data_IF_462975835232
#
_entry.id   IF_462975835232
#
_cell.length_a   1.000
_cell.length_b   1.000
_cell.length_c   1.000
_cell.angle_alpha   90.00
_cell.angle_beta   90.00
_cell.angle_gamma   90.00
#
_symmetry.space_group_name_H-M   'P 1'
#
loop_
_entity.id
_entity.type
_entity.pdbx_description
1 polymer ?
#
# COMPACT_ATOMS: atom_id res chain seq x y z
N UNK A 1 -1.23 -34.38 -13.39
CA UNK A 1 0.17 -34.07 -13.41
C UNK A 1 0.39 -32.65 -13.26
N UNK A 2 1.70 -32.22 -12.67
CA UNK A 2 2.02 -30.67 -11.97
C UNK A 2 2.76 -30.41 -13.37
N UNK A 3 2.35 -29.37 -14.24
CA UNK A 3 2.97 -28.48 -15.06
C UNK A 3 4.03 -27.87 -14.27
N UNK A 4 5.28 -27.55 -15.81
CA UNK A 4 6.33 -27.26 -15.65
C UNK A 4 5.99 -25.61 -15.74
N UNK A 5 6.24 -24.48 -14.38
CA UNK A 5 6.45 -22.86 -14.26
C UNK A 5 7.14 -22.59 -15.05
N UNK A 6 7.07 -21.51 -16.38
CA UNK A 6 7.41 -21.23 -17.35
C UNK A 6 7.10 -19.77 -17.12
N UNK A 7 7.69 -18.56 -17.97
CA UNK A 7 7.96 -17.49 -17.83
C UNK A 7 6.21 -16.94 -18.81
N UNK A 8 6.05 -17.74 -19.93
CA UNK A 8 4.82 -17.61 -20.37
C UNK A 8 3.46 -18.30 -19.62
N UNK A 9 3.48 -19.05 -18.43
CA UNK A 9 2.51 -19.30 -17.43
C UNK A 9 2.14 -18.08 -16.82
N UNK A 10 3.33 -17.79 -15.99
CA UNK A 10 3.30 -16.32 -15.08
C UNK A 10 2.43 -15.36 -15.91
N UNK A 11 2.98 -15.11 -17.08
CA UNK A 11 2.52 -13.86 -17.65
C UNK A 11 0.77 -13.66 -18.17
N UNK A 12 0.64 -15.30 -18.25
CA UNK A 12 -0.87 -15.49 -18.69
C UNK A 12 -1.43 -15.07 -17.16
N UNK A 13 -0.96 -15.65 -16.22
CA UNK A 13 -1.50 -15.83 -14.63
C UNK A 13 -1.51 -14.34 -14.07
N UNK A 14 -0.79 -13.45 -14.91
CA UNK A 14 -0.78 -12.22 -14.34
C UNK A 14 -1.55 -11.05 -14.51
N UNK A 15 -2.09 -11.56 -15.77
CA UNK A 15 -3.10 -10.56 -16.38
C UNK A 15 -4.50 -10.59 -15.32
N UNK A 16 -4.98 -10.85 -14.54
CA UNK A 16 -5.94 -10.76 -13.96
C UNK A 16 -5.63 -9.33 -12.88
N UNK A 17 -4.13 -9.31 -12.33
CA UNK A 17 -4.11 -7.70 -12.23
C UNK A 17 -4.38 -6.71 -13.08
N UNK A 18 -4.67 -7.01 -13.65
CA UNK A 18 -5.00 -5.71 -15.35
C UNK A 18 -6.67 -5.70 -14.92
N UNK A 19 -7.02 -6.54 -14.23
CA UNK A 19 -8.79 -6.58 -14.13
C UNK A 19 -8.97 -5.06 -12.90
N UNK A 20 -10.21 -3.70 -12.88
CA UNK A 20 -10.30 -2.96 -12.74
C UNK A 20 -12.29 -3.32 -12.88
N UNK A 21 -12.64 -2.61 -11.39
CA UNK A 21 -13.86 -2.23 -11.19
C UNK A 21 -13.95 -1.08 -10.75
N UNK A 22 -15.37 -0.70 -11.42
CA UNK A 22 -15.77 0.77 -11.15
C UNK A 22 -16.42 1.06 -10.07
N UNK A 23 -16.07 2.32 -8.66
CA UNK A 23 -17.18 2.79 -7.75
C UNK A 23 -17.45 3.93 -7.82
N UNK A 24 -19.01 4.39 -7.92
CA UNK A 24 -19.30 5.86 -7.87
C UNK A 24 -19.73 6.50 -6.64
N UNK A 25 -19.81 7.77 -7.04
CA UNK A 25 -19.77 8.69 -6.11
C UNK A 25 -20.88 9.75 -6.49
N UNK A 26 -21.61 10.21 -5.43
CA UNK A 26 -22.28 11.55 -5.64
C UNK A 26 -23.84 11.11 -6.83
N UNK A 27 -24.33 9.85 -6.40
CA UNK A 27 -25.23 9.44 -7.42
C UNK A 27 -24.90 8.89 -8.84
N UNK A 28 -23.64 9.05 -8.92
CA UNK A 28 -22.90 8.62 -10.19
C UNK A 28 -22.04 10.20 -10.98
N UNK A 29 -22.51 11.13 -10.38
CA UNK A 29 -22.21 12.09 -10.74
C UNK A 29 -20.40 11.92 -10.68
N UNK A 30 -19.67 10.91 -10.47
CA UNK A 30 -18.36 10.85 -10.28
C UNK A 30 -18.12 9.52 -10.02
N UNK A 31 -16.89 8.93 -10.72
CA UNK A 31 -16.37 7.08 -10.50
C UNK A 31 -14.55 6.84 -10.13
N UNK A 32 -14.49 6.22 -9.83
CA UNK A 32 -13.67 5.85 -9.44
C UNK A 32 -12.91 4.84 -10.14
N UNK A 33 -11.57 3.85 -10.93
CA UNK A 33 -11.25 2.84 -11.00
C UNK A 33 -10.80 2.57 -9.62
N UNK A 34 -10.94 1.09 -9.06
CA UNK A 34 -9.94 0.18 -8.45
C UNK A 34 -9.41 -0.78 -9.12
N UNK A 35 -8.65 -1.22 -8.71
CA UNK A 35 -7.75 -2.63 -9.74
C UNK A 35 -8.98 -3.59 -7.99
N UNK A 36 -8.82 -4.68 -8.93
CA UNK A 36 -9.79 -6.53 -8.72
C UNK A 36 -8.98 -6.84 -7.55
N UNK A 37 -7.61 -6.57 -7.78
CA UNK A 37 -6.60 -8.02 -8.14
C UNK A 37 -5.50 -6.94 -6.93
N UNK A 38 -4.78 -7.49 -6.03
CA UNK A 38 -4.01 -6.76 -5.68
C UNK A 38 -2.62 -7.44 -6.49
N UNK A 39 -1.99 -6.77 -7.06
CA UNK A 39 -0.81 -7.07 -7.79
C UNK A 39 0.42 -7.19 -6.65
N UNK A 40 0.98 -8.14 -6.47
CA UNK A 40 2.38 -8.35 -5.64
C UNK A 40 3.49 -7.60 -5.56
N UNK A 41 3.28 -6.96 -6.80
CA UNK A 41 4.40 -6.24 -7.29
C UNK A 41 4.14 -4.84 -6.34
N UNK A 42 2.64 -4.56 -6.73
CA UNK A 42 2.15 -3.03 -6.40
C UNK A 42 2.31 -3.17 -4.58
N UNK A 43 1.85 -4.58 -4.23
CA UNK A 43 2.08 -4.32 -2.53
C UNK A 43 3.78 -4.17 -2.14
N UNK A 44 4.23 -4.76 -2.82
CA UNK A 44 5.75 -3.85 -2.63
C UNK A 44 6.08 -2.72 -2.44
N UNK A 45 5.83 -2.32 -3.61
CA UNK A 45 6.34 -0.75 -3.99
C UNK A 45 5.65 0.17 -3.15
N UNK A 46 3.87 -0.13 -2.37
CA UNK A 46 3.89 0.41 -1.89
C UNK A 46 4.27 0.50 -0.01
N UNK A 47 4.42 -0.87 -0.05
CA UNK A 47 5.86 -1.30 1.60
C UNK A 47 6.88 -0.58 1.71
N UNK A 48 7.39 -0.24 0.29
CA UNK A 48 8.37 0.35 -0.04
C UNK A 48 8.65 2.01 0.35
N UNK A 49 7.59 2.35 0.11
CA UNK A 49 7.65 3.73 0.07
C UNK A 49 7.08 4.16 1.03
N UNK A 50 5.86 2.81 2.05
CA UNK A 50 5.36 3.25 3.54
C UNK A 50 7.16 3.53 4.20
N UNK A 51 7.38 2.62 4.17
CA UNK A 51 8.77 2.30 4.64
C UNK A 51 9.88 3.84 4.61
N UNK A 52 10.10 3.81 3.18
CA UNK A 52 10.62 5.32 3.05
C UNK A 52 10.40 6.30 3.68
N UNK A 53 8.73 6.77 3.88
CA UNK A 53 8.07 7.65 4.05
C UNK A 53 8.48 7.80 5.73
N UNK A 54 8.64 6.56 6.20
CA UNK A 54 8.37 6.60 8.04
C UNK A 54 10.08 6.74 7.86
N UNK A 55 10.47 6.57 7.45
CA UNK A 55 12.38 6.86 7.98
C UNK A 55 12.86 8.45 7.15
N UNK A 56 11.99 9.34 6.52
CA UNK A 56 12.36 10.19 6.26
C UNK A 56 11.47 11.33 7.58
N UNK A 57 10.46 10.90 7.64
CA UNK A 57 9.75 11.34 9.20
C UNK A 57 10.55 11.01 10.08
N UNK A 58 11.13 10.54 10.29
CA UNK A 58 12.34 10.05 11.63
C UNK A 58 13.59 10.88 11.39
N UNK A 59 14.01 11.50 10.27
CA UNK A 59 14.86 11.95 10.23
C UNK A 59 15.01 13.38 10.22
N UNK A 60 13.73 13.91 9.64
CA UNK A 60 13.00 15.31 10.43
C UNK A 60 13.12 15.39 11.83
N UNK A 61 12.99 14.54 12.55
CA UNK A 61 12.83 14.92 14.08
C UNK A 61 11.51 14.96 14.45
N UNK A 62 10.35 14.47 13.39
CA UNK A 62 8.85 14.07 13.73
C UNK A 62 9.12 12.86 15.04
N UNK A 63 8.32 13.25 15.82
CA UNK A 63 7.65 12.28 16.43
C UNK A 63 7.06 11.17 15.87
N UNK A 64 7.46 9.79 15.99
CA UNK A 64 6.37 8.91 14.95
C UNK A 64 5.07 8.43 15.71
N UNK A 65 4.75 8.70 16.87
CA UNK A 65 3.44 8.67 17.68
C UNK A 65 2.52 9.64 17.48
N UNK A 66 2.97 11.10 16.66
CA UNK A 66 2.49 12.61 16.32
C UNK A 66 1.61 11.57 14.84
N UNK A 67 2.40 10.80 14.20
CA UNK A 67 2.00 10.84 12.47
C UNK A 67 1.09 9.11 12.89
N UNK A 68 0.57 9.47 12.22
CA UNK A 68 -1.26 8.79 11.56
C UNK A 68 -0.69 7.31 10.79
N UNK A 69 0.09 6.80 11.12
CA UNK A 69 0.81 5.45 10.19
C UNK A 69 -0.43 4.46 9.52
N UNK A 70 -1.44 4.87 10.44
CA UNK A 70 -2.15 3.76 9.97
C UNK A 70 -3.25 4.10 8.98
N UNK A 71 -3.60 5.68 8.90
CA UNK A 71 -4.29 6.29 8.11
C UNK A 71 -3.32 6.35 6.80
N UNK A 72 -2.31 6.70 6.86
CA UNK A 72 -1.31 6.81 5.84
C UNK A 72 -1.00 5.45 5.18
N UNK A 73 -1.02 4.21 5.90
CA UNK A 73 -0.86 3.13 4.93
C UNK A 73 -1.82 2.60 4.25
N UNK A 74 -3.19 3.45 5.40
CA UNK A 74 -4.67 3.09 4.17
C UNK A 74 -4.55 4.22 2.74
N UNK A 75 -4.15 5.32 2.96
CA UNK A 75 -3.86 6.41 1.97
C UNK A 75 -3.33 5.79 0.68
N UNK A 76 -2.15 5.24 1.13
CA UNK A 76 -0.84 4.45 0.11
C UNK A 76 -2.01 3.49 -0.71
N UNK A 77 -2.66 2.50 0.02
CA UNK A 77 -3.35 1.62 -0.81
C UNK A 77 -4.37 2.09 -1.60
N UNK A 78 -4.74 3.54 -1.30
CA UNK A 78 -5.69 4.31 -2.32
C UNK A 78 -4.73 4.73 -3.70
N UNK A 79 -3.48 5.12 -3.57
CA UNK A 79 -1.97 5.27 -4.05
C UNK A 79 -2.29 4.77 -5.13
N UNK A 80 -2.10 3.14 -4.50
CA UNK A 80 -1.51 2.16 -5.81
C UNK A 80 -2.69 1.47 -5.95
N UNK A 81 -3.74 0.86 -5.47
CA UNK A 81 -4.99 0.50 -6.22
C UNK A 81 -6.15 1.43 -6.70
N UNK A 82 -5.59 2.48 -7.11
CA UNK A 82 -6.47 2.87 -7.47
C UNK A 82 -6.15 4.14 -8.99
N UNK A 83 -6.93 4.21 -10.09
CA UNK A 83 -6.71 5.59 -10.51
C UNK A 83 -6.46 6.95 -10.16
N UNK A 84 -6.94 7.34 -9.54
CA UNK A 84 -6.55 8.31 -8.34
C UNK A 84 -5.13 8.29 -8.09
N UNK A 85 -4.06 7.09 -7.87
CA UNK A 85 -2.90 7.16 -7.76
C UNK A 85 -2.09 7.77 -9.02
N UNK A 86 -2.65 8.32 -9.77
CA UNK A 86 -2.14 8.25 -10.81
C UNK A 86 -2.09 10.42 -10.94
N UNK A 87 -2.51 10.44 -10.27
CA UNK A 87 -2.80 12.45 -9.18
C UNK A 87 -2.06 12.46 -8.84
N UNK A 88 -1.32 11.52 -7.82
CA UNK A 88 -1.39 11.79 -6.33
C UNK A 88 0.46 11.91 -6.12
N UNK A 89 1.15 13.05 -5.93
CA UNK A 89 2.70 13.47 -5.83
C UNK A 89 3.46 11.96 -5.19
N UNK A 90 4.46 12.02 -4.56
CA UNK A 90 5.96 11.30 -4.26
C UNK A 90 6.24 11.72 -3.27
N UNK A 91 5.77 13.64 -2.78
CA UNK A 91 6.46 13.99 -1.94
C UNK A 91 5.54 14.01 -0.65
N UNK A 92 6.03 13.44 0.51
CA UNK A 92 5.18 13.33 1.54
C UNK A 92 4.01 14.01 2.21
N UNK A 93 4.30 15.81 2.11
CA UNK A 93 3.67 16.62 2.54
C UNK A 93 2.53 17.03 1.61
N UNK A 94 2.95 16.25 0.59
CA UNK A 94 1.54 16.60 -1.25
C UNK A 94 0.68 15.59 -0.23
N UNK A 95 1.39 14.38 -0.20
CA UNK A 95 0.53 13.36 0.19
C UNK A 95 -0.38 13.26 1.75
N UNK A 96 0.16 13.71 2.50
CA UNK A 96 -0.41 14.46 3.76
C UNK A 96 -1.92 14.88 3.32
N UNK A 97 -1.43 16.42 2.81
CA UNK A 97 -2.81 17.28 2.30
C UNK A 97 -3.30 16.56 1.45
N UNK A 98 -3.28 15.96 0.42
CA UNK A 98 -4.44 14.79 -0.22
C UNK A 98 -5.17 14.34 0.52
N UNK A 99 -4.34 13.39 1.52
CA UNK A 99 -5.10 12.19 2.89
C UNK A 99 -6.09 13.12 3.66
N UNK A 100 -5.50 14.83 4.08
CA UNK A 100 -6.65 15.44 4.27
C UNK A 100 -7.95 15.78 3.87
N UNK A 101 -7.67 16.03 2.28
CA UNK A 101 -8.86 16.39 1.54
C UNK A 101 -9.97 15.10 1.32
N UNK A 102 -9.59 14.02 0.86
CA UNK A 102 -10.18 12.78 1.01
C UNK A 102 -10.91 12.36 2.30
N UNK A 103 -10.06 12.62 3.73
CA UNK A 103 -10.81 12.36 5.08
C UNK A 103 -11.82 13.28 4.96
N UNK A 104 -11.75 14.82 5.08
CA UNK A 104 -12.65 15.71 5.37
C UNK A 104 -14.07 15.61 3.64
N UNK A 105 -13.60 14.88 2.56
CA UNK A 105 -14.36 15.02 2.12
C UNK A 105 -15.31 13.57 1.99
N UNK A 106 -15.43 12.79 3.33
CA UNK A 106 -15.40 11.60 3.21
C UNK A 106 -15.82 10.18 2.00
N UNK A 107 -14.31 10.54 1.28
CA UNK A 107 -14.10 9.99 -0.15
C UNK A 107 -13.57 9.21 0.72
N UNK A 108 -12.31 8.69 1.58
CA UNK A 108 -11.11 7.77 2.12
C UNK A 108 -11.57 6.98 2.26
N UNK A 109 -13.17 6.89 3.48
CA UNK A 109 -13.20 5.45 3.85
C UNK A 109 -14.34 4.77 3.25
N UNK A 110 -15.01 5.36 2.27
CA UNK A 110 -16.03 4.90 1.03
C UNK A 110 -14.95 4.41 0.17
N UNK A 111 -13.97 4.44 -0.08
CA UNK A 111 -12.67 3.82 -1.74
C UNK A 111 -12.32 2.44 -0.81
N UNK A 112 -11.87 2.88 0.38
CA UNK A 112 -11.16 1.66 1.20
C UNK A 112 -12.18 0.50 1.55
N UNK A 113 -13.50 1.07 1.85
CA UNK A 113 -14.38 0.13 2.21
C UNK A 113 -15.00 -0.60 0.87
N UNK A 114 -14.94 -0.27 -0.59
CA UNK A 114 -14.79 -0.45 -1.53
C UNK A 114 -14.05 -1.79 -1.99
N UNK A 115 -12.87 -2.23 -1.40
CA UNK A 115 -11.92 -2.90 -2.00
C UNK A 115 -12.18 -4.35 -1.40
N UNK A 116 -11.81 -5.23 -2.28
CA UNK A 116 -12.65 -6.66 -2.02
C UNK A 116 -11.54 -7.47 -0.53
N UNK A 117 -12.55 -7.34 0.55
CA UNK A 117 -12.43 -8.07 1.65
C UNK A 117 -10.73 -9.07 1.55
N UNK A 118 -11.29 -9.99 0.55
CA UNK A 118 -9.97 -11.01 0.50
C UNK A 118 -8.40 -10.01 0.13
N UNK A 119 -8.55 -9.23 -1.11
CA UNK A 119 -7.43 -8.74 -1.19
C UNK A 119 -6.40 -7.62 0.13
N UNK A 120 -7.76 -7.09 1.02
CA UNK A 120 -7.49 -6.63 2.16
C UNK A 120 -6.56 -7.21 2.99
N UNK A 121 -7.15 -8.62 3.39
CA UNK A 121 -6.65 -9.81 4.03
C UNK A 121 -4.89 -10.18 3.08
N UNK A 122 -5.25 -9.97 1.76
CA UNK A 122 -3.74 -10.28 1.43
C UNK A 122 -3.02 -9.43 1.82
N UNK A 123 -3.04 -8.33 1.62
CA UNK A 123 -2.34 -7.08 1.75
C UNK A 123 -2.11 -6.77 3.52
N UNK A 124 -2.80 -7.33 4.33
CA UNK A 124 -2.28 -7.53 5.58
C UNK A 124 -1.55 -8.30 5.89
N UNK A 125 -1.72 -9.84 5.16
CA UNK A 125 -0.63 -10.45 5.54
C UNK A 125 0.59 -10.28 4.90
N UNK A 126 1.00 -9.88 4.05
CA UNK A 126 2.66 -8.97 2.92
C UNK A 126 2.44 -8.49 4.03
N UNK A 127 1.94 -7.38 4.77
CA UNK A 127 2.68 -6.27 6.07
C UNK A 127 3.23 -6.89 7.09
N UNK A 128 2.66 -8.06 7.33
CA UNK A 128 2.92 -8.99 8.69
C UNK A 128 3.88 -9.68 8.12
N UNK A 129 4.46 -10.36 7.15
CA UNK A 129 5.47 -11.05 6.27
C UNK A 129 6.53 -9.46 6.74
N UNK A 130 6.45 -8.72 5.72
CA UNK A 130 7.32 -7.30 5.91
C UNK A 130 7.84 -7.21 6.85
N UNK A 131 7.24 -6.89 7.51
CA UNK A 131 7.86 -6.77 9.12
C UNK A 131 8.59 -7.55 9.88
N UNK A 132 7.72 -8.86 9.81
CA UNK A 132 8.76 -10.07 10.40
C UNK A 132 10.26 -10.37 9.98
N UNK A 133 10.32 -10.16 8.58
CA UNK A 133 11.18 -9.95 7.48
C UNK A 133 12.21 -9.16 8.10
N UNK A 134 11.80 -7.66 8.35
CA UNK A 134 12.94 -6.77 8.92
C UNK A 134 13.44 -6.89 10.34
N UNK A 135 12.49 -7.45 10.83
CA UNK A 135 12.94 -7.82 12.22
C UNK A 135 14.06 -8.95 12.31
N UNK A 136 13.78 -9.98 11.38
CA UNK A 136 14.92 -10.81 11.53
C UNK A 136 16.20 -10.47 10.56
N UNK A 137 16.20 -9.22 9.64
CA UNK A 137 17.37 -9.07 9.39
C UNK A 137 18.06 -8.48 10.12
N UNK A 138 17.39 -7.06 10.70
CA UNK A 138 18.33 -6.31 12.01
C UNK A 138 18.59 -7.17 13.03
N UNK A 139 17.96 -8.34 13.44
CA UNK A 139 18.52 -8.91 14.65
C UNK A 139 19.74 -9.90 14.26
N UNK A 140 19.72 -10.02 12.79
CA UNK A 140 20.54 -11.26 12.19
C UNK A 140 21.67 -10.52 11.82
N UNK A 141 21.81 -8.66 11.81
CA UNK A 141 22.86 -7.28 11.96
C UNK A 141 23.38 -7.60 13.01
N UNK A 142 22.78 -7.65 13.95
CA UNK A 142 23.11 -6.44 15.11
C UNK A 142 23.73 -7.98 15.91
N UNK A 143 24.76 -9.25 15.92
CA UNK A 143 24.95 -10.04 17.02
C UNK A 143 26.14 -9.26 17.78
N UNK A 144 26.74 -8.26 17.24
CA UNK A 144 28.15 -8.44 18.35
C UNK A 144 28.32 -6.51 18.04
N UNK A 145 27.28 -5.91 19.56
CA UNK A 145 28.60 -4.69 19.83
C UNK A 145 27.96 -4.41 21.61
N UNK A 146 27.52 -5.55 22.46
CA UNK A 146 27.56 -5.64 23.57
C UNK A 146 28.19 -6.32 24.39
N UNK A 147 29.61 -6.54 24.76
CA UNK A 147 30.72 -7.21 25.65
C UNK A 147 31.29 -6.01 25.96
N UNK A 148 31.44 -4.93 26.34
CA UNK A 148 32.46 -4.39 27.09
C UNK A 148 31.73 -4.42 28.44
#
# INVERSE_FOLDING_TARGET
MAKKLTLSVIEKENKKFLEKQKIEFDNGEYYLMLDKHFSPKKITSLLHEFNEKNLYIREKGIDPSDFDHVSYFWFLTIKYFTDLGETIPDELEQQLFIMDQLLDGNYFWRIIGAFNDEQMNTLSDYLSRYISNMSTLFNTVAPESVAG
#
